data_IF_821972441974
#
_entry.id   IF_821972441974
#
_cell.length_a   1.000
_cell.length_b   1.000
_cell.length_c   1.000
_cell.angle_alpha   90.00
_cell.angle_beta   90.00
_cell.angle_gamma   90.00
#
_symmetry.space_group_name_H-M   'P 1'
#
loop_
_entity.id
_entity.type
_entity.pdbx_description
1 polymer ?
#
# COMPACT_ATOMS: atom_id res chain seq x y z
N UNK A 1 -1.88 1.10 -26.36
CA UNK A 1 -2.72 1.41 -25.10
C UNK A 1 -2.06 2.83 -23.97
N UNK A 2 -2.80 4.04 -24.09
CA UNK A 2 -1.69 4.94 -22.89
C UNK A 2 -1.96 4.25 -21.38
N UNK A 3 -1.18 4.58 -20.51
CA UNK A 3 -1.50 4.43 -19.29
C UNK A 3 -2.71 5.46 -18.76
N UNK A 4 -3.59 4.89 -17.77
CA UNK A 4 -4.73 5.85 -17.15
C UNK A 4 -3.48 6.22 -16.15
N UNK A 5 -3.63 7.59 -15.64
CA UNK A 5 -2.95 8.26 -14.49
C UNK A 5 -4.21 8.46 -14.16
N UNK A 6 -4.22 8.70 -12.57
CA UNK A 6 -5.26 8.48 -11.04
C UNK A 6 -4.67 8.98 -10.24
N UNK A 7 -5.02 10.54 -9.34
CA UNK A 7 -4.27 10.95 -8.28
C UNK A 7 -5.48 11.41 -7.18
N UNK A 8 -5.42 10.72 -5.84
CA UNK A 8 -6.12 11.00 -4.69
C UNK A 8 -5.08 11.82 -3.29
N UNK A 9 -5.83 12.57 -3.02
CA UNK A 9 -5.28 13.41 -1.94
C UNK A 9 -5.90 13.25 -0.96
N UNK A 10 -4.77 13.19 0.50
CA UNK A 10 -5.92 13.70 2.15
C UNK A 10 -4.86 13.82 3.10
N UNK A 11 -5.14 15.15 3.92
CA UNK A 11 -4.77 15.59 4.51
C UNK A 11 -4.92 14.33 6.06
N UNK A 12 -4.03 14.00 6.84
CA UNK A 12 -3.81 13.06 8.16
C UNK A 12 -2.72 14.41 9.13
N UNK A 13 -3.63 13.61 10.23
CA UNK A 13 -2.76 14.66 11.32
C UNK A 13 -1.68 13.36 12.29
N UNK A 14 -0.55 13.31 10.81
CA UNK A 14 0.80 12.74 10.90
C UNK A 14 1.69 13.79 10.42
N UNK A 15 2.87 14.13 10.81
CA UNK A 15 4.19 14.46 10.58
C UNK A 15 4.65 13.25 8.99
N UNK A 16 5.33 13.96 8.03
CA UNK A 16 6.21 13.21 7.37
C UNK A 16 6.48 11.79 7.12
N UNK A 17 7.43 11.73 8.65
CA UNK A 17 8.15 10.83 9.19
C UNK A 17 7.38 9.68 9.73
N UNK A 18 6.20 10.33 10.58
CA UNK A 18 5.65 9.30 10.86
C UNK A 18 4.23 8.57 9.27
N UNK A 19 4.40 9.29 8.54
CA UNK A 19 3.73 9.04 7.57
C UNK A 19 4.54 8.25 6.57
N UNK A 20 5.80 8.27 6.27
CA UNK A 20 6.55 7.44 5.54
C UNK A 20 6.86 6.36 6.89
N UNK A 21 7.34 6.21 7.87
CA UNK A 21 7.62 5.08 8.51
C UNK A 21 6.50 4.10 8.47
N UNK A 22 4.68 4.28 8.79
CA UNK A 22 3.82 3.89 8.25
C UNK A 22 3.69 3.30 7.37
N UNK A 23 3.83 3.61 5.89
CA UNK A 23 3.97 3.23 4.50
C UNK A 23 5.06 1.96 4.76
N UNK A 24 6.04 2.37 5.02
CA UNK A 24 7.20 1.35 5.04
C UNK A 24 6.80 -0.30 6.08
N UNK A 25 5.91 0.50 6.81
CA UNK A 25 5.33 -1.12 7.87
C UNK A 25 4.62 -1.93 6.95
N UNK A 26 5.21 -3.03 6.13
CA UNK A 26 3.99 -3.63 5.35
C UNK A 26 3.08 -4.54 6.05
N UNK A 27 3.40 -5.02 7.61
CA UNK A 27 2.75 -5.77 8.38
C UNK A 27 1.68 -4.85 8.29
N UNK A 28 1.05 -3.59 8.39
CA UNK A 28 0.30 -2.69 8.81
C UNK A 28 -0.29 -2.38 7.16
N UNK A 29 -0.16 -2.89 6.23
CA UNK A 29 -0.76 -3.02 5.11
C UNK A 29 -2.37 -3.85 4.76
N UNK A 30 -2.15 -4.29 6.02
CA UNK A 30 -3.74 -5.51 6.21
C UNK A 30 -4.62 -4.15 7.00
N UNK A 31 -4.13 -3.26 7.46
CA UNK A 31 -5.52 -2.55 7.86
C UNK A 31 -6.11 -1.49 6.45
N UNK A 32 -5.33 -1.27 5.28
CA UNK A 32 -6.09 -0.92 4.37
C UNK A 32 -7.37 -1.56 3.76
N UNK A 33 -8.25 -1.55 3.83
CA UNK A 33 -9.69 -2.30 3.54
C UNK A 33 -10.44 -2.13 1.80
N UNK A 34 -9.13 -1.52 1.31
CA UNK A 34 -9.81 -0.89 -0.14
C UNK A 34 -10.18 0.52 -0.35
N UNK A 35 -10.10 1.28 -1.53
CA UNK A 35 -10.52 2.26 -2.28
C UNK A 35 -11.44 1.95 -3.54
N UNK A 36 -12.56 2.59 -3.45
CA UNK A 36 -13.55 2.31 -4.31
C UNK A 36 -13.45 0.92 -5.15
N UNK A 37 -12.70 0.71 -6.56
CA UNK A 37 -12.65 -0.40 -6.71
C UNK A 37 -11.72 -0.86 -6.54
N UNK A 38 -11.01 -0.01 -5.90
CA UNK A 38 -9.20 -1.10 -5.62
C UNK A 38 -9.52 -1.62 -4.29
N UNK A 39 -9.02 -3.41 -4.04
CA UNK A 39 -9.45 -3.87 -2.84
C UNK A 39 -8.31 -3.94 -1.88
N UNK A 40 -8.99 -4.38 -0.57
CA UNK A 40 -8.03 -4.35 0.44
C UNK A 40 -7.28 -5.46 -0.10
N UNK A 41 -6.12 -5.29 1.03
CA UNK A 41 -4.88 -5.95 1.19
C UNK A 41 -5.39 -7.08 2.60
N UNK A 42 -5.14 -8.12 2.13
CA UNK A 42 -5.09 -9.32 2.74
C UNK A 42 -3.42 -9.65 3.45
N UNK A 43 -2.80 -9.72 2.95
CA UNK A 43 -1.37 -10.17 3.68
C UNK A 43 -0.11 -9.48 2.65
N UNK A 44 0.92 -8.63 3.64
CA UNK A 44 2.33 -8.20 2.49
C UNK A 44 3.41 -8.44 3.62
N UNK A 45 4.34 -8.77 3.00
CA UNK A 45 5.43 -8.86 3.42
C UNK A 45 6.74 -9.04 2.43
N UNK A 46 7.96 -8.19 2.88
CA UNK A 46 9.16 -8.00 2.08
C UNK A 46 9.93 -9.20 1.82
N UNK A 47 9.61 -9.61 0.31
CA UNK A 47 10.51 -10.44 -0.27
C UNK A 47 11.87 -10.28 -0.41
N UNK A 48 12.47 -8.93 -0.36
CA UNK A 48 13.66 -8.47 -0.55
C UNK A 48 13.69 -6.96 -0.23
N UNK A 49 13.78 -6.78 1.17
CA UNK A 49 14.39 -5.44 1.84
C UNK A 49 15.75 -4.44 1.96
N UNK A 50 15.80 -3.41 1.02
CA UNK A 50 16.95 -3.05 0.69
C UNK A 50 17.06 -1.76 1.71
N UNK A 51 18.09 -1.36 1.80
CA UNK A 51 18.60 -0.08 2.83
C UNK A 51 17.43 0.88 3.23
N UNK A 52 17.44 1.57 1.64
CA UNK A 52 17.02 2.82 1.61
C UNK A 52 15.30 2.84 0.66
N UNK A 53 15.07 1.62 1.17
CA UNK A 53 13.95 1.02 0.33
C UNK A 53 13.89 1.00 -1.58
N UNK A 54 14.80 1.62 -2.57
CA UNK A 54 14.61 1.70 -3.16
C UNK A 54 15.32 0.81 -3.64
N UNK A 55 14.54 -0.31 -4.81
CA UNK A 55 14.49 -1.78 -5.32
C UNK A 55 14.27 -2.76 -4.30
N UNK A 56 13.72 -2.71 -3.21
CA UNK A 56 13.37 -3.37 -2.54
C UNK A 56 11.86 -4.04 -2.95
N UNK A 57 11.51 -5.34 -2.91
CA UNK A 57 10.60 -6.11 -3.87
C UNK A 57 9.32 -6.31 -2.45
N UNK A 58 7.94 -6.02 -2.36
CA UNK A 58 7.17 -6.72 -1.50
C UNK A 58 6.27 -7.37 -2.37
N UNK A 59 5.89 -8.73 -1.89
CA UNK A 59 5.02 -10.05 -2.02
C UNK A 59 3.75 -9.42 -1.27
N UNK A 60 2.73 -9.18 -2.41
CA UNK A 60 1.46 -8.80 -1.62
C UNK A 60 0.16 -9.23 -2.10
N UNK A 61 -1.12 -10.10 -1.48
CA UNK A 61 -1.92 -10.11 -1.49
C UNK A 61 -3.04 -9.42 -1.42
N UNK A 62 -4.22 -9.55 -2.18
CA UNK A 62 -4.96 -8.61 -2.08
C UNK A 62 -5.97 -9.43 -1.50
N UNK A 63 -6.86 -8.91 -0.69
CA UNK A 63 -8.66 -9.43 -0.06
C UNK A 63 -9.21 -9.77 -1.22
N UNK A 64 -9.53 -10.95 -1.27
CA UNK A 64 -10.75 -11.53 -2.81
C UNK A 64 -11.99 -10.25 -2.33
N UNK A 65 -12.51 -9.74 -3.44
CA UNK A 65 -13.35 -9.29 -3.52
C UNK A 65 -14.75 -9.28 -3.81
N UNK A 66 -15.73 -9.35 -2.21
CA UNK A 66 -16.87 -9.50 -2.89
C UNK A 66 -17.26 -8.98 -4.02
N UNK A 67 -17.59 -10.18 -5.31
CA UNK A 67 -18.17 -9.68 -6.23
C UNK A 67 -19.65 -8.63 -5.90
N UNK A 68 -19.25 -7.57 -6.56
CA UNK A 68 -20.14 -6.65 -7.18
C UNK A 68 -20.15 -6.27 -8.67
#
# INVERSE_FOLDING_TARGET
MKPITFACHKQIPKSAVEICTEIADVARWSEFGGYGVLPGIAHAEYETKTADMLGSRIRCATQMGRGM
#
